data_IF_241315147307
#
_entry.id   IF_241315147307
#
_cell.length_a   1.000
_cell.length_b   1.000
_cell.length_c   1.000
_cell.angle_alpha   90.00
_cell.angle_beta   90.00
_cell.angle_gamma   90.00
#
_symmetry.space_group_name_H-M   'P 1'
#
loop_
_entity.id
_entity.type
_entity.pdbx_description
1 polymer ?
#
# COMPACT_ATOMS: atom_id res chain seq x y z
N UNK A 1 2.58 -26.00 -27.93
CA UNK A 1 2.04 -24.81 -27.00
C UNK A 1 3.22 -23.99 -26.44
N UNK A 2 3.31 -24.66 -24.86
CA UNK A 2 3.64 -25.12 -23.61
C UNK A 2 5.39 -25.29 -24.32
N UNK A 3 5.62 -26.30 -24.56
CA UNK A 3 7.10 -26.63 -24.90
C UNK A 3 7.89 -24.89 -25.76
N UNK A 4 7.24 -24.58 -26.26
CA UNK A 4 8.05 -23.75 -27.32
C UNK A 4 7.92 -22.14 -26.50
N UNK A 5 7.42 -22.50 -25.14
CA UNK A 5 7.58 -21.30 -24.03
C UNK A 5 8.61 -22.15 -22.67
N UNK A 6 9.26 -23.01 -22.59
CA UNK A 6 9.93 -23.65 -22.00
C UNK A 6 11.43 -22.82 -21.82
N UNK A 7 11.71 -21.84 -23.15
CA UNK A 7 13.42 -21.72 -22.68
C UNK A 7 13.44 -20.42 -22.32
N UNK A 8 12.89 -19.58 -21.33
CA UNK A 8 13.30 -18.26 -21.12
C UNK A 8 13.49 -18.25 -19.20
N UNK A 9 14.30 -17.44 -19.02
CA UNK A 9 14.01 -17.37 -17.45
C UNK A 9 13.80 -16.23 -16.95
N UNK A 10 13.31 -16.22 -15.95
CA UNK A 10 12.21 -15.06 -15.37
C UNK A 10 10.95 -15.07 -15.50
N UNK A 11 10.22 -16.26 -15.88
CA UNK A 11 9.19 -16.38 -16.12
C UNK A 11 7.78 -16.04 -14.82
N UNK A 12 6.81 -15.17 -15.26
CA UNK A 12 6.35 -14.78 -14.25
C UNK A 12 5.00 -15.62 -14.63
N UNK A 13 3.71 -16.39 -13.90
CA UNK A 13 2.92 -17.16 -14.74
C UNK A 13 1.63 -16.32 -13.82
N UNK A 14 0.91 -15.76 -14.78
CA UNK A 14 -0.28 -14.76 -14.32
C UNK A 14 -1.46 -16.18 -14.24
N UNK A 15 -2.57 -16.08 -13.54
CA UNK A 15 -3.52 -17.35 -13.13
C UNK A 15 -4.92 -16.40 -13.30
N UNK A 16 -5.85 -16.80 -14.28
CA UNK A 16 -6.80 -16.20 -14.00
C UNK A 16 -8.04 -16.97 -13.93
N UNK A 17 -9.18 -16.47 -13.71
CA UNK A 17 -10.40 -17.62 -13.52
C UNK A 17 -10.72 -18.18 -12.45
N UNK A 18 -12.17 -18.91 -12.45
CA UNK A 18 -12.48 -19.28 -11.00
C UNK A 18 -12.14 -20.40 -10.49
N UNK A 19 -11.35 -21.27 -11.24
CA UNK A 19 -10.49 -22.48 -10.65
C UNK A 19 -9.11 -22.17 -9.70
N UNK A 20 -8.68 -21.26 -10.33
CA UNK A 20 -7.10 -20.81 -9.91
C UNK A 20 -7.44 -19.66 -8.33
N UNK A 21 -8.59 -18.86 -8.83
CA UNK A 21 -9.29 -17.67 -7.36
C UNK A 21 -9.69 -18.99 -6.77
N UNK A 22 -10.41 -20.20 -6.67
CA UNK A 22 -10.81 -20.75 -4.93
C UNK A 22 -9.23 -21.43 -4.69
N UNK A 23 -8.47 -21.95 -5.57
CA UNK A 23 -7.08 -22.03 -4.88
C UNK A 23 -6.56 -21.37 -3.82
N UNK A 24 -6.65 -20.23 -4.55
CA UNK A 24 -5.87 -19.04 -3.87
C UNK A 24 -6.61 -18.61 -2.48
N UNK A 25 -8.00 -18.90 -2.44
CA UNK A 25 -8.81 -18.60 -1.35
C UNK A 25 -8.60 -19.57 -0.44
N UNK A 26 -8.46 -21.05 -0.91
CA UNK A 26 -8.38 -21.86 0.13
C UNK A 26 -6.58 -21.84 0.76
N UNK A 27 -5.48 -20.94 0.03
CA UNK A 27 -4.84 -20.95 0.63
C UNK A 27 -4.27 -19.32 1.40
N UNK A 28 -5.15 -18.67 1.04
CA UNK A 28 -5.70 -17.74 1.90
C UNK A 28 -5.96 -17.64 2.86
N UNK A 29 -7.45 -18.75 3.13
CA UNK A 29 -7.56 -19.02 4.62
C UNK A 29 -6.64 -19.81 5.70
N UNK A 30 -6.13 -20.33 4.39
CA UNK A 30 -4.87 -21.40 5.40
C UNK A 30 -3.82 -20.41 6.43
N UNK A 31 -3.52 -19.47 5.31
CA UNK A 31 -2.59 -18.77 5.63
C UNK A 31 -2.69 -17.47 6.73
N UNK A 32 -4.84 -17.31 6.97
CA UNK A 32 -4.86 -16.48 7.40
C UNK A 32 -4.77 -15.01 6.72
N UNK A 33 -4.85 -14.86 5.78
CA UNK A 33 -4.41 -13.74 4.54
C UNK A 33 -5.11 -12.44 5.35
N UNK A 34 -4.51 -11.09 5.18
CA UNK A 34 -5.40 -10.30 5.91
C UNK A 34 -5.88 -9.04 4.63
N UNK A 35 -5.52 -9.22 3.55
CA UNK A 35 -6.34 -8.45 2.64
C UNK A 35 -7.32 -9.16 1.89
N UNK A 36 -8.54 -8.54 1.63
CA UNK A 36 -9.49 -9.07 1.15
C UNK A 36 -9.90 -9.17 -0.31
N UNK A 37 -8.49 -8.76 -0.57
CA UNK A 37 -8.67 -8.69 -2.37
C UNK A 37 -7.40 -9.73 -2.40
N UNK A 38 -7.72 -10.67 -3.81
CA UNK A 38 -6.42 -11.77 -3.95
C UNK A 38 -6.16 -11.04 -5.21
N UNK A 39 -6.09 -10.33 -5.53
CA UNK A 39 -5.62 -9.33 -7.31
C UNK A 39 -3.73 -9.49 -6.84
N UNK A 40 -3.31 -10.02 -6.88
CA UNK A 40 -1.33 -9.91 -6.81
C UNK A 40 -1.07 -10.69 -5.88
N UNK A 41 -1.69 -11.53 -5.54
CA UNK A 41 -1.75 -12.64 -4.24
C UNK A 41 -0.80 -14.02 -5.05
N UNK A 42 0.02 -14.75 -4.80
CA UNK A 42 0.93 -15.30 -5.05
C UNK A 42 0.65 -16.72 -4.67
N UNK A 43 0.40 -17.69 -5.50
CA UNK A 43 0.41 -19.27 -5.18
C UNK A 43 1.31 -20.00 -6.02
N UNK A 44 1.55 -20.58 -4.06
CA UNK A 44 2.85 -21.71 -4.38
C UNK A 44 2.89 -22.87 -5.41
N UNK A 45 3.33 -23.75 -5.84
CA UNK A 45 3.18 -25.02 -6.45
C UNK A 45 2.63 -25.82 -5.30
N UNK A 46 3.73 -25.65 -4.21
CA UNK A 46 3.40 -26.96 -2.98
C UNK A 46 1.95 -26.44 -2.74
N UNK A 47 1.94 -25.28 -2.41
CA UNK A 47 0.36 -25.27 -1.83
C UNK A 47 -1.02 -25.73 -2.56
N UNK A 48 -0.65 -25.89 -4.12
CA UNK A 48 -1.52 -26.12 -5.08
C UNK A 48 -1.98 -27.59 -4.98
N UNK A 49 -0.30 -28.72 -4.78
CA UNK A 49 -0.09 -29.85 -4.26
C UNK A 49 -0.53 -30.36 -3.19
N UNK A 50 -0.61 -29.81 -1.99
CA UNK A 50 -1.38 -30.18 -0.99
C UNK A 50 -2.51 -30.13 -0.81
N UNK A 51 -3.14 -29.09 -1.92
CA UNK A 51 -4.45 -28.92 -1.95
C UNK A 51 -5.13 -30.21 -3.12
N UNK A 52 -4.31 -30.79 -3.70
CA UNK A 52 -4.34 -31.79 -4.72
C UNK A 52 -4.62 -33.00 -3.81
N UNK A 53 -3.75 -32.62 -2.81
CA UNK A 53 -4.15 -34.41 -1.92
C UNK A 53 -5.50 -34.23 -0.85
N UNK A 54 -5.55 -33.02 -0.69
CA UNK A 54 -6.58 -32.73 0.32
C UNK A 54 -8.05 -33.20 0.11
N UNK A 55 -7.87 -33.04 -1.93
CA UNK A 55 -9.35 -32.92 -2.84
C UNK A 55 -9.15 -34.67 -3.14
N UNK A 56 -8.11 -35.06 -3.27
CA UNK A 56 -8.38 -36.63 -3.76
C UNK A 56 -8.81 -37.57 -2.65
N UNK A 57 -8.15 -37.37 -1.10
CA UNK A 57 -8.61 -37.77 -0.15
C UNK A 57 -10.69 -37.66 0.98
N UNK A 58 -10.91 -36.69 0.15
CA UNK A 58 -12.47 -36.11 0.57
C UNK A 58 -13.34 -36.12 -0.76
N UNK A 59 -14.58 -36.87 -0.26
CA UNK A 59 -15.91 -36.69 -0.57
C UNK A 59 -16.27 -35.77 -1.32
N UNK A 60 -17.26 -35.66 -2.14
CA UNK A 60 -17.62 -33.96 -2.73
C UNK A 60 -18.36 -33.24 -1.41
N UNK A 61 -19.24 -34.33 -0.66
CA UNK A 61 -19.55 -33.26 0.55
C UNK A 61 -18.31 -32.81 2.13
N UNK A 62 -17.88 -33.88 2.07
CA UNK A 62 -16.28 -32.90 2.61
C UNK A 62 -15.64 -32.01 1.96
N UNK A 63 -15.56 -31.68 0.28
CA UNK A 63 -15.16 -30.71 0.00
C UNK A 63 -15.71 -29.23 0.40
N UNK A 64 -17.05 -29.74 0.29
CA UNK A 64 -17.92 -28.28 0.11
C UNK A 64 -18.21 -28.03 1.63
N UNK A 65 -16.85 -28.44 2.56
CA UNK A 65 -16.96 -27.96 3.84
C UNK A 65 -15.46 -27.67 3.88
N UNK A 66 -14.80 -27.79 2.45
CA UNK A 66 -12.87 -26.76 2.71
C UNK A 66 -13.56 -25.40 3.30
N UNK A 67 -12.35 -24.87 4.02
CA UNK A 67 -12.59 -23.41 4.07
C UNK A 67 -11.93 -22.30 2.80
N UNK A 68 -12.39 -21.69 2.29
CA UNK A 68 -12.18 -20.77 1.28
C UNK A 68 -12.98 -21.05 0.03
N UNK A 69 -13.49 -22.70 -0.04
CA UNK A 69 -13.64 -22.95 -1.38
C UNK A 69 -15.06 -22.64 -1.19
N UNK A 70 -15.36 -22.46 -2.79
CA UNK A 70 -16.81 -22.04 -2.94
C UNK A 70 -17.42 -23.15 -3.14
N UNK A 71 -18.79 -23.84 -2.54
CA UNK A 71 -19.58 -24.91 -2.44
C UNK A 71 -19.84 -24.99 -3.55
N UNK A 72 -20.57 -24.34 -4.97
CA UNK A 72 -20.40 -24.87 -6.31
C UNK A 72 -19.30 -25.30 -7.48
N UNK A 73 -18.13 -25.51 -6.85
CA UNK A 73 -16.89 -25.56 -7.10
C UNK A 73 -16.19 -26.81 -6.87
N UNK A 74 -16.79 -27.49 -5.49
CA UNK A 74 -16.38 -28.44 -4.96
C UNK A 74 -16.26 -29.84 -6.06
N UNK A 75 -17.24 -29.79 -7.03
CA UNK A 75 -17.00 -31.03 -7.64
C UNK A 75 -15.82 -31.39 -9.09
N UNK A 76 -15.68 -30.15 -9.15
CA UNK A 76 -14.58 -29.61 -10.74
C UNK A 76 -13.72 -29.23 -10.23
N UNK A 77 -12.95 -28.57 -8.66
CA UNK A 77 -12.34 -28.13 -8.54
C UNK A 77 -10.91 -29.12 -8.44
N UNK A 78 -10.90 -30.01 -8.38
CA UNK A 78 -10.24 -31.19 -8.23
C UNK A 78 -9.37 -31.40 -9.75
N UNK A 79 -9.98 -31.64 -10.37
CA UNK A 79 -9.56 -31.66 -12.03
C UNK A 79 -8.68 -29.97 -12.22
N UNK A 80 -9.35 -29.50 -12.09
CA UNK A 80 -8.77 -28.04 -12.20
C UNK A 80 -7.68 -27.90 -11.50
N UNK A 81 -7.41 -28.72 -9.97
CA UNK A 81 -6.05 -28.14 -9.31
C UNK A 81 -5.17 -29.09 -10.23
N UNK A 82 -5.64 -30.37 -10.81
CA UNK A 82 -4.58 -31.14 -11.72
C UNK A 82 -3.94 -30.49 -12.57
N UNK A 83 -4.55 -29.79 -13.16
CA UNK A 83 -4.41 -29.41 -15.04
C UNK A 83 -3.47 -27.65 -14.25
N UNK A 84 -3.70 -27.08 -13.20
CA UNK A 84 -2.84 -26.37 -12.77
C UNK A 84 -1.53 -26.40 -12.17
N UNK A 85 -1.29 -27.52 -11.14
CA UNK A 85 -0.16 -28.01 -10.92
C UNK A 85 1.09 -29.16 -12.60
N UNK A 86 0.23 -29.49 -13.41
CA UNK A 86 0.72 -30.25 -14.78
C UNK A 86 1.07 -29.19 -15.28
N UNK A 87 0.41 -27.77 -15.33
CA UNK A 87 1.07 -26.53 -16.04
C UNK A 87 1.77 -25.83 -15.28
N UNK A 88 2.33 -25.84 -14.41
CA UNK A 88 3.04 -25.14 -13.73
C UNK A 88 4.68 -26.62 -13.50
N UNK A 89 4.22 -27.19 -13.70
CA UNK A 89 5.35 -28.19 -13.66
C UNK A 89 6.22 -27.96 -15.11
N UNK A 90 5.42 -28.12 -16.22
CA UNK A 90 5.81 -27.75 -17.38
C UNK A 90 6.19 -27.08 -17.81
N UNK A 91 5.93 -26.10 -17.04
CA UNK A 91 6.55 -24.11 -17.45
C UNK A 91 8.01 -24.49 -16.44
N UNK A 92 8.15 -25.11 -15.52
CA UNK A 92 9.27 -25.27 -14.11
C UNK A 92 8.83 -23.98 -13.65
N UNK A 93 7.46 -23.49 -13.11
CA UNK A 93 7.43 -22.05 -12.10
C UNK A 93 6.96 -22.71 -10.97
N UNK A 94 7.27 -22.22 -9.72
CA UNK A 94 6.83 -23.22 -8.76
C UNK A 94 5.58 -21.26 -8.00
N UNK A 95 5.38 -20.61 -8.50
CA UNK A 95 5.10 -19.07 -8.61
C UNK A 95 3.96 -18.76 -9.78
N UNK A 96 2.62 -18.65 -9.16
CA UNK A 96 1.36 -18.90 -9.47
C UNK A 96 0.72 -17.37 -9.11
N UNK A 97 0.58 -15.99 -9.42
CA UNK A 97 0.61 -14.40 -9.28
C UNK A 97 -1.09 -14.69 -9.82
N UNK A 98 -2.05 -14.61 -8.75
CA UNK A 98 -3.92 -14.43 -8.83
C UNK A 98 -3.72 -13.52 -9.50
N UNK A 99 -4.61 -12.93 -10.71
CA UNK A 99 -5.71 -11.94 -11.38
C UNK A 99 -6.84 -11.58 -11.27
N UNK A 100 -7.33 -10.67 -10.47
CA UNK A 100 -8.90 -10.55 -10.37
C UNK A 100 -9.30 -10.52 -11.62
N UNK A 101 -8.93 -9.55 -12.49
CA UNK A 101 -8.97 -9.38 -13.96
C UNK A 101 -9.60 -10.69 -14.95
N UNK A 102 -10.29 -10.49 -15.75
CA UNK A 102 -9.64 -11.81 -16.94
C UNK A 102 -10.50 -11.13 -18.12
N UNK A 103 -11.14 -12.25 -19.11
CA UNK A 103 -11.74 -11.70 -20.41
C UNK A 103 -12.58 -10.27 -20.03
N UNK A 104 -13.24 -10.38 -19.55
CA UNK A 104 -14.17 -8.76 -19.02
C UNK A 104 -13.48 -8.07 -19.47
N UNK A 105 -12.74 -7.64 -18.46
CA UNK A 105 -11.62 -6.37 -18.48
C UNK A 105 -11.38 -6.31 -19.67
N UNK A 106 -10.65 -7.54 -20.07
CA UNK A 106 -9.50 -7.46 -21.42
C UNK A 106 -10.48 -6.53 -22.43
N UNK A 107 -11.56 -7.27 -22.48
CA UNK A 107 -13.16 -6.87 -23.59
C UNK A 107 -13.22 -5.38 -23.54
N UNK A 108 -13.16 -4.79 -22.64
CA UNK A 108 -13.36 -3.43 -22.15
C UNK A 108 -12.27 -2.48 -22.52
N UNK A 109 -10.91 -2.76 -22.20
CA UNK A 109 -10.03 -2.37 -23.12
C UNK A 109 -10.12 -2.33 -24.33
N UNK A 110 -10.45 -3.69 -25.11
CA UNK A 110 -10.06 -3.52 -26.48
C UNK A 110 -11.39 -2.26 -27.27
N UNK A 111 -12.75 -2.47 -26.48
CA UNK A 111 -13.66 -1.82 -26.88
C UNK A 111 -13.77 -0.39 -26.66
N UNK A 112 -13.28 0.27 -25.43
CA UNK A 112 -13.25 1.49 -25.31
C UNK A 112 -12.11 1.96 -24.98
N UNK A 113 -11.16 1.35 -25.17
CA UNK A 113 -9.32 2.00 -24.87
C UNK A 113 -8.75 1.76 -26.06
N UNK A 114 -9.39 1.20 -27.20
CA UNK A 114 -8.45 0.84 -28.28
C UNK A 114 -7.77 2.20 -29.27
N UNK A 115 -8.27 3.17 -28.79
CA UNK A 115 -7.48 4.58 -29.05
C UNK A 115 -7.09 5.27 -28.44
N UNK A 116 -6.23 4.75 -27.34
CA UNK A 116 -5.20 4.97 -26.19
C UNK A 116 -3.75 4.79 -27.03
N UNK A 117 -2.88 5.58 -26.92
CA UNK A 117 -1.44 4.09 -27.30
C UNK A 117 -1.60 3.28 -25.89
N UNK A 118 -0.76 1.74 -26.59
CA UNK A 118 -0.57 1.30 -25.32
C UNK A 118 1.15 1.58 -25.44
N UNK A 119 1.37 1.67 -23.78
CA UNK A 119 0.36 1.09 -22.58
C UNK A 119 -0.82 2.00 -22.20
N UNK A 120 -1.82 1.67 -22.08
CA UNK A 120 -2.96 2.23 -21.84
C UNK A 120 -2.51 3.53 -20.40
N UNK A 121 -1.88 2.69 -19.45
CA UNK A 121 -1.20 3.31 -18.54
C UNK A 121 -0.13 3.26 -18.55
N UNK A 122 0.74 4.22 -18.68
CA UNK A 122 2.51 4.03 -18.71
C UNK A 122 2.99 3.81 -17.19
N UNK A 123 2.67 3.89 -15.94
CA UNK A 123 2.27 3.76 -14.87
C UNK A 123 1.15 3.30 -13.79
N UNK A 124 1.07 1.87 -14.30
CA UNK A 124 0.14 1.47 -13.26
C UNK A 124 -0.08 1.90 -12.05
N UNK A 125 1.02 2.12 -10.94
CA UNK A 125 0.79 2.06 -10.05
C UNK A 125 0.22 3.48 -9.57
N UNK A 126 0.44 4.32 -10.61
CA UNK A 126 0.30 5.63 -10.09
C UNK A 126 -0.81 5.85 -10.73
N UNK A 127 -1.43 5.45 -11.53
CA UNK A 127 -2.88 5.26 -12.26
C UNK A 127 -3.52 4.44 -11.20
N UNK A 128 -3.50 3.35 -10.56
CA UNK A 128 -4.11 2.99 -9.13
C UNK A 128 -4.19 3.90 -8.12
N UNK A 129 -3.48 4.25 -8.03
CA UNK A 129 -3.41 5.43 -6.64
C UNK A 129 -4.50 6.54 -7.05
N UNK A 130 -4.60 7.35 -8.36
CA UNK A 130 -4.77 8.24 -8.20
C UNK A 130 -6.51 7.77 -9.26
N UNK A 131 -6.71 6.91 -9.66
CA UNK A 131 -8.27 6.54 -9.68
C UNK A 131 -8.66 6.15 -8.33
N UNK A 132 -7.99 5.47 -7.07
CA UNK A 132 -8.57 5.39 -6.32
C UNK A 132 -8.80 6.63 -5.84
N UNK A 133 -8.11 7.56 -5.54
CA UNK A 133 -8.46 8.84 -4.41
C UNK A 133 -9.27 9.47 -5.71
N UNK A 134 -9.52 9.76 -6.92
CA UNK A 134 -10.67 10.26 -7.51
C UNK A 134 -11.96 9.57 -7.42
N UNK A 135 -12.23 7.92 -7.48
CA UNK A 135 -13.21 7.52 -6.95
C UNK A 135 -13.72 7.58 -5.48
N UNK A 136 -12.68 7.77 -4.64
CA UNK A 136 -13.38 8.55 -3.19
C UNK A 136 -13.33 9.65 -3.03
N UNK A 137 -13.37 10.62 -4.23
CA UNK A 137 -13.30 12.29 -4.51
C UNK A 137 -12.46 13.51 -3.01
N UNK A 138 -11.48 12.72 -3.21
CA UNK A 138 -10.18 13.14 -1.89
C UNK A 138 -9.95 14.60 -2.49
N UNK A 139 -9.64 15.36 -1.28
CA UNK A 139 -9.35 16.75 -1.29
C UNK A 139 -7.86 16.54 -2.14
N UNK A 140 -8.20 17.60 -3.23
CA UNK A 140 -6.93 17.76 -4.16
C UNK A 140 -5.86 18.42 -3.97
N UNK A 141 -6.27 19.37 -3.75
CA UNK A 141 -4.91 20.71 -2.78
C UNK A 141 -4.19 19.79 -1.51
N UNK A 142 -4.91 19.79 -0.51
CA UNK A 142 -4.71 19.49 0.25
C UNK A 142 -3.77 17.97 0.47
N UNK A 143 -4.22 17.00 -0.55
CA UNK A 143 -2.78 15.88 -0.17
C UNK A 143 -2.42 15.68 -1.22
N UNK A 144 -2.00 16.68 -2.51
CA UNK A 144 -0.76 17.34 -2.92
C UNK A 144 0.51 17.77 -2.51
N UNK A 145 -0.16 18.75 -1.38
CA UNK A 145 0.88 20.05 -0.40
C UNK A 145 1.07 19.08 0.62
N UNK A 146 0.88 17.86 1.38
CA UNK A 146 0.88 16.61 1.76
C UNK A 146 1.70 16.01 1.36
N UNK A 147 1.76 15.67 0.24
CA UNK A 147 2.69 14.64 -0.71
C UNK A 147 3.99 15.47 -1.31
N UNK A 148 3.82 16.90 -1.30
CA UNK A 148 4.98 17.70 -1.52
C UNK A 148 5.60 17.63 -0.30
N UNK A 149 5.14 17.87 1.23
CA UNK A 149 6.30 18.22 2.26
C UNK A 149 6.71 17.17 2.39
N UNK A 150 5.98 15.99 2.20
CA UNK A 150 6.50 14.47 2.51
C UNK A 150 7.75 13.99 1.87
N UNK A 151 7.52 14.13 0.24
CA UNK A 151 8.58 13.84 -0.31
C UNK A 151 9.79 14.81 -0.43
N UNK A 152 9.88 16.39 -0.17
CA UNK A 152 10.98 17.80 0.44
C UNK A 152 11.42 16.54 1.37
N UNK A 153 10.80 16.21 3.00
CA UNK A 153 11.41 15.40 3.78
C UNK A 153 12.08 14.14 3.36
N UNK A 154 11.42 13.15 2.49
CA UNK A 154 11.96 12.01 2.14
C UNK A 154 13.51 12.18 1.75
N UNK A 155 13.89 13.26 0.80
CA UNK A 155 14.97 13.48 -0.13
C UNK A 155 16.01 13.81 0.97
N UNK A 156 15.53 14.94 1.42
CA UNK A 156 16.60 15.91 2.68
C UNK A 156 17.00 14.64 3.58
N UNK A 157 16.03 13.68 4.36
CA UNK A 157 16.47 13.03 5.19
C UNK A 157 17.14 11.47 4.71
N UNK A 158 17.63 10.97 3.02
CA UNK A 158 17.62 10.37 2.89
C UNK A 158 19.34 9.56 3.38
N UNK A 159 20.18 10.62 3.65
CA UNK A 159 21.30 9.91 4.08
C UNK A 159 21.13 9.56 5.64
N UNK A 160 19.48 9.10 6.48
CA UNK A 160 19.40 9.09 7.61
C UNK A 160 18.54 7.59 7.17
N UNK A 161 17.98 8.09 6.62
CA UNK A 161 16.87 6.64 6.52
C UNK A 161 17.48 5.74 5.36
N UNK A 162 18.20 5.79 4.51
CA UNK A 162 18.94 4.88 3.14
C UNK A 162 18.15 4.32 2.53
N UNK A 163 16.88 4.85 2.06
CA UNK A 163 15.48 3.89 0.79
C UNK A 163 15.58 4.87 -0.17
N UNK A 164 15.34 4.17 -1.04
CA UNK A 164 14.79 4.49 -2.47
C UNK A 164 13.87 5.06 -3.16
N UNK A 165 13.90 4.88 -4.56
CA UNK A 165 12.60 5.04 -5.24
C UNK A 165 11.42 4.15 -4.84
N UNK A 166 11.37 3.04 -4.49
CA UNK A 166 10.76 1.86 -4.06
C UNK A 166 9.63 2.06 -2.46
N UNK A 167 10.44 2.82 -1.45
CA UNK A 167 9.73 3.53 -0.07
C UNK A 167 9.51 4.60 -0.65
N UNK A 168 9.67 5.46 -1.12
CA UNK A 168 9.59 6.97 -1.91
C UNK A 168 7.85 6.70 -2.62
N UNK A 169 7.70 5.92 -3.81
CA UNK A 169 6.51 5.57 -4.09
C UNK A 169 5.38 4.92 -3.11
N UNK A 170 5.72 4.19 -2.08
CA UNK A 170 4.84 3.77 -0.94
C UNK A 170 4.47 5.07 -0.13
N UNK A 171 5.31 5.93 -0.08
CA UNK A 171 5.02 7.24 0.96
C UNK A 171 4.57 8.12 -0.18
N UNK A 172 4.41 8.68 -1.68
CA UNK A 172 3.94 9.50 -2.35
C UNK A 172 2.04 8.56 -1.97
N UNK A 173 1.99 7.41 -2.47
CA UNK A 173 1.09 6.53 -2.71
C UNK A 173 0.16 7.15 -0.72
N UNK A 174 0.58 6.89 0.29
CA UNK A 174 0.07 6.76 1.34
C UNK A 174 -0.26 8.63 1.40
N UNK A 175 0.89 9.31 0.55
CA UNK A 175 0.31 11.06 1.38
C UNK A 175 -0.77 11.13 0.04
N UNK A 176 -1.21 10.31 -0.84
CA UNK A 176 -2.38 10.39 -1.64
C UNK A 176 -3.40 10.06 -1.17
N UNK A 177 -3.77 9.16 -0.50
CA UNK A 177 -4.44 8.14 0.06
C UNK A 177 -5.20 8.08 1.52
N UNK A 178 -4.55 9.32 2.55
CA UNK A 178 -4.20 9.24 3.77
C UNK A 178 -5.70 9.60 4.24
N UNK A 179 -6.44 10.60 3.87
CA UNK A 179 -7.12 10.86 4.50
C UNK A 179 -8.67 10.80 3.81
N UNK A 180 -8.76 9.43 3.00
CA UNK A 180 -9.72 8.90 2.08
C UNK A 180 -10.85 8.41 3.08
N UNK A 181 -10.81 8.14 4.31
CA UNK A 181 -11.93 7.75 5.26
C UNK A 181 -12.58 8.15 5.22
N UNK A 182 -12.71 9.97 5.31
CA UNK A 182 -13.37 10.86 5.61
C UNK A 182 -15.05 11.11 4.67
N UNK A 183 -14.44 10.35 3.78
CA UNK A 183 -15.84 9.94 3.19
C UNK A 183 -16.81 9.14 3.93
N UNK A 184 -16.23 8.43 4.64
CA UNK A 184 -16.94 7.83 5.78
C UNK A 184 -17.36 8.27 6.99
N UNK A 185 -16.78 8.73 7.58
CA UNK A 185 -16.39 9.71 8.88
C UNK A 185 -15.25 10.41 8.86
N UNK A 186 -15.17 11.60 9.89
CA UNK A 186 -14.18 12.56 10.57
C UNK A 186 -13.44 11.36 11.49
N UNK A 187 -14.54 10.86 12.28
CA UNK A 187 -13.77 10.35 13.54
C UNK A 187 -13.35 8.93 12.79
N UNK A 188 -12.05 8.48 13.07
CA UNK A 188 -11.46 7.40 12.58
C UNK A 188 -11.04 7.20 11.36
N UNK A 189 -10.96 8.57 10.82
CA UNK A 189 -10.89 8.36 8.95
C UNK A 189 -9.46 7.57 9.00
N UNK A 190 -8.71 7.89 9.41
CA UNK A 190 -7.51 6.53 9.28
C UNK A 190 -7.52 5.55 9.02
N UNK A 191 -8.17 4.67 10.18
CA UNK A 191 -8.75 3.34 9.83
C UNK A 191 -9.47 3.14 8.94
N UNK A 192 -10.73 3.74 8.65
CA UNK A 192 -11.47 4.19 7.26
C UNK A 192 -10.20 3.84 6.15
N UNK A 193 -9.71 4.63 6.13
CA UNK A 193 -8.43 5.10 4.55
C UNK A 193 -8.15 3.55 4.28
N UNK A 194 -7.47 3.38 5.90
CA UNK A 194 -6.96 1.56 5.61
C UNK A 194 -7.89 0.56 5.47
N UNK A 195 -9.00 0.84 5.54
CA UNK A 195 -9.71 -0.33 5.73
C UNK A 195 -10.29 -0.44 3.87
N UNK A 196 -10.60 0.68 3.02
CA UNK A 196 -10.81 1.33 1.52
C UNK A 196 -9.82 0.75 0.83
N UNK A 197 -8.41 0.64 1.35
CA UNK A 197 -6.98 -0.04 0.36
C UNK A 197 -7.27 -1.31 0.88
N UNK A 198 -7.62 -1.83 1.58
CA UNK A 198 -7.30 -2.83 1.92
C UNK A 198 -8.43 -4.30 1.33
N UNK A 199 -9.33 -3.48 0.96
CA UNK A 199 -10.34 -4.28 0.43
C UNK A 199 -10.55 -3.82 -1.51
N UNK A 200 -9.97 -2.66 -1.56
CA UNK A 200 -9.72 -2.28 -3.09
C UNK A 200 -8.49 -3.38 -3.83
N UNK A 201 -7.71 -3.19 -2.60
CA UNK A 201 -6.08 -3.41 -3.60
C UNK A 201 -5.49 -1.95 -4.09
N UNK A 202 -4.61 -1.91 -4.37
CA UNK A 202 -3.74 -1.56 -5.33
C UNK A 202 -2.86 -2.36 -6.46
N UNK A 203 -3.45 -1.72 -8.00
CA UNK A 203 -3.26 -2.25 -9.19
C UNK A 203 -1.57 -2.01 -9.39
N UNK A 204 -0.75 -3.19 -9.72
CA UNK A 204 1.14 -2.34 -9.79
C UNK A 204 1.35 -2.78 -8.31
N UNK A 205 0.91 -2.85 -7.18
CA UNK A 205 1.92 -2.66 -6.01
C UNK A 205 1.21 -4.19 -5.01
N UNK A 206 2.23 -5.39 -5.00
CA UNK A 206 2.16 -6.32 -4.00
C UNK A 206 1.48 -6.24 -2.82
N UNK A 207 1.34 -7.71 -2.81
CA UNK A 207 0.11 -7.49 -1.17
C UNK A 207 1.01 -6.97 0.08
N UNK A 208 2.49 -7.23 0.16
CA UNK A 208 3.34 -6.47 1.15
C UNK A 208 2.95 -5.31 1.06
N UNK A 209 3.44 -4.37 -0.32
CA UNK A 209 3.43 -3.19 -0.14
C UNK A 209 1.92 -2.65 -0.37
N UNK A 210 0.70 -2.84 -0.59
CA UNK A 210 -0.52 -2.48 -0.36
C UNK A 210 -0.89 -2.44 0.65
N UNK A 211 -0.28 -3.39 2.19
CA UNK A 211 -0.27 -3.63 2.94
C UNK A 211 0.32 -2.25 4.04
N UNK A 212 1.61 -1.95 3.42
CA UNK A 212 2.46 -0.83 3.88
C UNK A 212 1.86 0.41 4.00
N UNK A 213 1.06 0.54 2.75
CA UNK A 213 0.31 2.14 2.00
C UNK A 213 -0.65 2.15 3.21
N UNK A 214 -1.35 0.98 3.40
CA UNK A 214 -2.67 0.80 4.36
C UNK A 214 -2.07 0.96 5.90
N UNK A 215 -0.94 0.65 6.22
CA UNK A 215 -0.63 1.09 7.74
C UNK A 215 -0.07 2.39 7.58
N UNK A 216 0.61 2.89 6.50
CA UNK A 216 1.06 4.56 6.69
C UNK A 216 -0.39 5.68 6.70
N UNK A 217 -1.07 5.24 5.61
CA UNK A 217 -2.52 6.11 6.15
C UNK A 217 -2.96 5.57 7.37
N UNK A 218 -3.32 4.75 7.95
CA UNK A 218 -3.68 4.27 9.13
C UNK A 218 -2.80 5.00 10.56
N UNK A 219 -1.56 5.12 10.25
CA UNK A 219 -0.25 6.07 11.36
C UNK A 219 -0.23 7.04 10.71
N UNK A 220 -0.86 7.67 9.35
CA UNK A 220 -0.48 9.40 8.91
C UNK A 220 -1.03 10.20 10.51
N UNK A 221 -1.71 10.07 11.32
CA UNK A 221 -2.23 10.79 12.47
C UNK A 221 -1.66 10.84 13.71
N UNK A 222 -2.16 9.63 13.86
CA UNK A 222 -2.03 9.14 15.49
C UNK A 222 -1.60 7.71 15.74
N UNK A 223 -1.56 6.99 16.88
CA UNK A 223 -0.93 5.88 17.17
C UNK A 223 0.27 5.35 17.01
N UNK A 224 1.10 4.75 17.93
CA UNK A 224 2.35 3.62 17.20
C UNK A 224 2.29 3.10 16.32
N UNK A 225 3.43 3.28 15.08
CA UNK A 225 3.34 2.19 13.96
C UNK A 225 3.28 0.78 14.44
N UNK A 226 2.72 0.22 13.90
CA UNK A 226 2.67 -1.28 14.37
C UNK A 226 2.31 -2.44 12.66
N UNK A 227 3.08 -3.62 12.80
CA UNK A 227 3.00 -4.02 11.27
C UNK A 227 1.09 -5.41 11.92
N UNK A 228 0.87 -4.59 13.13
CA UNK A 228 -0.55 -5.40 13.19
C UNK A 228 -1.53 -4.81 12.42
N UNK A 229 -2.24 -5.68 11.33
CA UNK A 229 -2.59 -7.24 11.28
C UNK A 229 -2.00 -7.93 10.16
N UNK A 230 -1.07 -7.12 9.84
CA UNK A 230 -0.30 -7.86 8.71
C UNK A 230 1.17 -8.49 8.62
N UNK A 231 1.05 -9.15 9.56
CA UNK A 231 2.55 -9.64 9.90
C UNK A 231 3.00 -10.73 9.16
N UNK A 232 1.71 -10.99 8.48
CA UNK A 232 2.02 -12.37 7.36
C UNK A 232 2.62 -12.02 6.14
N UNK A 233 2.22 -11.08 6.01
CA UNK A 233 2.68 -10.14 4.66
C UNK A 233 3.91 -9.33 4.86
N UNK A 234 4.51 -9.12 5.45
CA UNK A 234 5.49 -8.09 6.24
C UNK A 234 6.87 -8.99 6.88
N UNK A 235 8.08 -7.94 6.03
CA UNK A 235 9.37 -8.55 6.69
C UNK A 235 9.50 -8.15 8.16
N UNK A 236 10.15 -8.26 8.98
CA UNK A 236 10.66 -7.58 10.14
C UNK A 236 12.14 -6.26 10.06
N UNK A 237 11.81 -6.30 8.39
CA UNK A 237 13.09 -4.30 8.18
C UNK A 237 11.36 -3.79 8.10
N UNK A 238 10.40 -4.46 7.89
CA UNK A 238 9.27 -3.26 7.37
C UNK A 238 9.21 -2.16 8.44
N UNK A 239 9.45 -3.27 9.74
CA UNK A 239 9.30 -2.43 11.01
C UNK A 239 9.90 -1.08 11.11
N UNK A 240 11.18 -0.95 10.61
CA UNK A 240 11.93 0.52 10.35
C UNK A 240 11.79 0.81 9.19
N UNK A 241 11.09 0.81 8.03
CA UNK A 241 10.19 2.09 6.79
C UNK A 241 9.01 2.19 6.99
N UNK A 242 8.19 1.35 7.67
CA UNK A 242 7.22 2.10 8.47
C UNK A 242 7.09 3.06 9.35
N UNK A 243 8.00 2.87 10.63
CA UNK A 243 8.43 3.94 11.29
C UNK A 243 8.77 5.73 10.59
N UNK A 244 9.41 5.34 9.80
CA UNK A 244 9.97 6.23 9.57
C UNK A 244 9.56 6.82 8.38
N UNK A 245 8.65 6.09 7.31
CA UNK A 245 8.20 6.50 6.45
C UNK A 245 6.48 6.98 7.18
N UNK A 246 6.19 6.73 8.57
CA UNK A 246 4.80 7.19 9.39
C UNK A 246 5.13 7.98 9.62
N UNK A 247 6.65 8.99 10.19
CA UNK A 247 6.85 9.68 10.83
C UNK A 247 7.13 10.89 9.51
N UNK A 248 7.62 10.82 8.67
CA UNK A 248 7.78 12.09 7.41
C UNK A 248 6.31 12.10 7.34
N UNK A 249 5.32 10.62 6.97
CA UNK A 249 4.11 11.11 6.67
C UNK A 249 3.30 11.93 7.39
N UNK A 250 3.59 11.70 9.24
CA UNK A 250 2.63 12.22 9.68
C UNK A 250 3.00 13.66 10.28
N UNK A 251 4.20 14.13 10.06
CA UNK A 251 4.94 15.59 10.27
C UNK A 251 4.39 15.94 9.22
N UNK A 252 4.11 15.85 7.84
CA UNK A 252 3.61 16.43 6.62
C UNK A 252 2.53 17.40 6.94
N UNK A 253 1.73 15.95 7.76
CA UNK A 253 -0.12 15.91 7.39
C UNK A 253 -0.29 17.67 8.58
N UNK A 254 0.81 17.06 9.55
CA UNK A 254 0.31 17.97 11.21
C UNK A 254 0.80 19.63 10.12
N UNK A 255 1.82 20.02 9.57
CA UNK A 255 2.23 20.74 8.42
C UNK A 255 1.17 21.57 7.70
N UNK A 256 0.25 20.58 7.18
CA UNK A 256 -0.90 20.87 6.68
C UNK A 256 -2.26 21.11 7.27
N UNK A 257 -2.43 20.93 8.51
CA UNK A 257 -3.20 21.01 9.32
C UNK A 257 -4.38 22.04 8.94
N UNK A 258 -4.00 23.18 8.39
CA UNK A 258 -5.19 24.18 8.43
C UNK A 258 -5.70 23.99 7.02
N UNK A 259 -4.98 23.24 6.15
CA UNK A 259 -5.25 23.14 4.64
C UNK A 259 -5.30 24.50 4.47
N UNK A 260 -4.60 25.27 4.16
CA UNK A 260 -4.32 26.63 3.88
C UNK A 260 -2.75 26.51 2.93
N UNK A 261 -2.06 25.49 2.87
CA UNK A 261 -0.90 25.78 2.62
C UNK A 261 0.20 27.31 3.27
N UNK A 262 0.02 27.03 4.66
CA UNK A 262 0.35 28.03 5.13
C UNK A 262 2.30 27.51 5.27
N UNK A 263 2.26 26.20 5.45
CA UNK A 263 3.75 26.41 5.21
C UNK A 263 4.31 25.62 3.60
N UNK A 264 4.90 26.60 3.34
CA UNK A 264 5.61 26.22 1.67
C UNK A 264 6.31 25.42 1.67
N UNK A 265 7.34 25.36 1.78
CA UNK A 265 8.13 24.16 2.42
C UNK A 265 8.77 23.75 3.55
N UNK A 266 9.98 22.62 3.38
CA UNK A 266 10.92 22.24 4.71
C UNK A 266 12.14 22.07 4.43
N UNK A 267 12.78 22.59 5.46
CA UNK A 267 14.53 22.47 5.58
C UNK A 267 14.76 21.30 6.64
N UNK A 268 15.78 20.28 6.25
CA UNK A 268 16.32 19.74 7.48
C UNK A 268 17.71 19.66 7.43
N UNK A 269 17.83 20.13 9.08
CA UNK A 269 19.42 19.56 8.82
C UNK A 269 19.55 19.18 10.36
N UNK A 270 20.55 18.69 10.65
CA UNK A 270 20.77 17.30 11.72
C UNK A 270 22.23 16.98 11.85
N UNK A 271 22.62 16.78 12.87
CA UNK A 271 24.23 16.69 13.28
C UNK A 271 23.75 15.10 14.00
N UNK A 272 24.94 14.47 14.83
CA UNK A 272 24.43 13.40 15.74
C UNK A 272 23.34 13.04 16.93
N UNK A 273 23.12 14.20 17.00
CA UNK A 273 22.22 13.92 18.44
C UNK A 273 21.04 15.07 18.30
N UNK A 274 20.93 15.78 17.29
CA UNK A 274 19.98 16.83 16.86
C UNK A 274 19.24 16.73 15.05
N UNK A 275 17.73 16.76 15.22
CA UNK A 275 17.38 17.39 14.02
C UNK A 275 16.38 18.25 13.95
N UNK A 276 17.19 19.30 13.18
CA UNK A 276 16.50 20.95 13.45
C UNK A 276 15.55 20.49 11.66
N UNK A 277 13.99 21.41 12.21
CA UNK A 277 13.60 21.63 10.36
C UNK A 277 12.76 22.58 10.75
N UNK A 278 13.25 23.29 9.86
CA UNK A 278 13.15 25.19 9.56
C UNK A 278 11.50 24.79 8.74
N UNK A 279 10.57 25.70 8.72
CA UNK A 279 9.46 25.54 8.04
C UNK A 279 9.60 27.13 6.91
N UNK A 280 9.61 26.95 5.99
CA UNK A 280 9.44 27.95 5.25
C UNK A 280 8.04 28.59 5.21
N UNK A 281 7.80 29.75 5.25
CA UNK A 281 6.58 30.53 4.98
C UNK A 281 6.28 31.95 5.13
N UNK A 282 5.27 32.51 4.28
CA UNK A 282 5.25 34.00 3.91
C UNK A 282 5.06 34.44 5.34
N UNK A 283 3.61 33.58 6.33
CA UNK A 283 3.29 34.56 7.61
C UNK A 283 4.23 33.41 8.99
N UNK A 284 3.77 33.76 10.19
CA UNK A 284 4.28 32.31 11.12
C UNK A 284 2.90 31.59 11.07
N UNK A 285 3.41 30.42 11.28
CA UNK A 285 2.79 29.41 11.13
C UNK A 285 2.73 28.55 12.40
N UNK A 286 2.02 29.51 13.29
CA UNK A 286 1.36 29.17 14.49
C UNK A 286 1.06 28.05 14.73
N UNK A 287 -0.38 27.48 14.17
CA UNK A 287 -1.27 26.12 13.83
C UNK A 287 -0.24 25.12 13.56
N UNK A 288 0.45 25.39 12.79
CA UNK A 288 0.67 23.84 12.16
C UNK A 288 2.38 23.77 13.05
N UNK A 289 3.56 24.46 13.35
CA UNK A 289 4.20 24.25 14.50
C UNK A 289 3.41 23.60 16.07
N UNK A 290 2.42 24.19 16.23
CA UNK A 290 2.16 23.78 17.88
C UNK A 290 1.44 22.33 17.27
N UNK A 291 0.74 21.85 16.38
CA UNK A 291 0.15 20.72 16.11
C UNK A 291 1.14 19.53 15.65
N UNK A 292 2.54 20.31 15.10
CA UNK A 292 3.33 19.10 14.58
C UNK A 292 4.15 18.62 15.88
N UNK A 293 4.53 19.94 16.63
CA UNK A 293 4.84 19.93 18.08
C UNK A 293 4.54 18.50 18.64
N UNK A 294 2.97 18.78 18.99
CA UNK A 294 2.17 17.89 19.79
C UNK A 294 2.22 16.77 19.26
N UNK A 295 2.19 16.66 17.94
CA UNK A 295 1.13 15.17 17.32
C UNK A 295 2.24 14.39 16.57
N UNK A 296 3.32 14.95 16.32
CA UNK A 296 4.36 14.48 15.18
C UNK A 296 5.95 14.32 15.99
N UNK A 297 6.58 15.31 16.69
CA UNK A 297 7.73 15.50 17.30
C UNK A 297 8.31 14.03 17.69
N UNK A 298 7.36 13.92 18.72
CA UNK A 298 8.12 12.51 19.31
C UNK A 298 8.30 11.13 18.39
N UNK A 299 7.19 11.35 17.22
CA UNK A 299 7.11 10.12 16.46
C UNK A 299 8.61 10.05 15.57
N UNK A 300 9.19 11.22 15.35
CA UNK A 300 10.00 12.11 14.35
C UNK A 300 11.66 11.44 15.43
N UNK A 301 11.48 11.99 16.31
CA UNK A 301 12.67 11.18 17.45
C UNK A 301 12.77 10.27 17.60
N UNK A 302 11.66 9.16 17.78
CA UNK A 302 12.11 7.89 18.09
C UNK A 302 12.60 7.24 16.58
N UNK A 303 12.13 7.85 15.12
CA UNK A 303 12.39 7.38 13.86
C UNK A 303 14.18 7.22 13.59
N UNK A 304 14.34 8.44 13.44
CA UNK A 304 15.42 9.29 13.84
C UNK A 304 16.42 9.10 14.73
N UNK A 305 16.45 9.12 15.92
CA UNK A 305 16.93 8.93 17.03
C UNK A 305 17.87 10.19 16.98
N UNK A 306 17.13 11.39 17.36
CA UNK A 306 17.51 12.60 17.24
C UNK A 306 16.54 13.53 17.83
N UNK A 307 16.93 14.66 18.78
CA UNK A 307 15.81 15.33 19.74
C UNK A 307 15.29 16.36 17.91
N UNK A 308 14.10 16.47 18.53
CA UNK A 308 13.78 17.31 16.81
C UNK A 308 13.33 18.68 17.37
N UNK A 309 13.61 19.56 16.67
CA UNK A 309 12.84 21.08 17.27
C UNK A 309 12.62 21.58 15.71
N UNK A 310 11.57 22.53 15.81
CA UNK A 310 10.34 22.71 14.76
C UNK A 310 11.16 24.88 14.87
N UNK A 311 10.97 25.54 14.14
CA UNK A 311 11.52 26.46 13.78
C UNK A 311 10.92 27.53 12.53
N UNK A 312 10.43 28.12 12.36
CA UNK A 312 10.10 28.76 10.81
C UNK A 312 11.25 29.98 10.54
N UNK A 313 10.78 30.21 8.98
CA UNK A 313 11.75 31.70 8.85
C UNK A 313 11.12 32.91 8.99
N UNK A 314 9.57 32.87 9.30
CA UNK A 314 8.60 33.95 9.16
C UNK A 314 8.62 33.99 10.79
N UNK A 315 8.74 35.34 11.62
CA UNK A 315 8.92 35.34 12.85
C UNK A 315 7.40 35.82 13.55
N UNK A 316 7.03 35.27 14.64
CA UNK A 316 5.85 35.97 15.51
C UNK A 316 6.16 37.21 15.36
N UNK A 317 4.81 37.53 14.61
CA UNK A 317 4.30 39.19 15.01
C UNK A 317 4.08 39.90 16.47
N UNK A 318 5.34 40.23 16.83
CA UNK A 318 5.58 41.01 17.71
C UNK A 318 4.41 41.98 17.87
N UNK A 319 3.47 41.75 18.05
CA UNK A 319 2.45 43.25 18.19
C UNK A 319 1.98 43.42 19.51
N UNK A 320 2.89 44.06 20.10
CA UNK A 320 2.35 44.65 21.54
C UNK A 320 1.62 44.55 22.23
N UNK A 321 2.37 44.00 23.70
CA UNK A 321 1.84 43.85 25.21
C UNK A 321 0.92 45.06 25.03
N UNK A 322 -0.25 45.06 25.52
CA UNK A 322 -1.54 46.33 26.21
C UNK A 322 -1.33 45.67 27.89
#
# INVERSE_FOLDING_TARGET
WLQKKQAKPHRHLVGLGGTIRNLALIEAARQKYPLNTLHGFVLQRSAIQQTVQQLQERSLAERRKIVGLNRDRADIIFPGALVIDAVMERLQVDRLTISKNGLREGLFFEQFWQHLAYPVATNVRRFSVLNMARVYNYQKAHASHVRYLATRLFNQLAPLHGFGMAEHELLDAAALLHDLGTVISYDNHHKHSQTLIINSGLAGFTPRETALVALLTRYHRKGKPSLAPFEVLLLETDRLVLLRLAAILRLSEFLERGRSANVDDVTAVWDETSLRLTLIADEYPAVELWEAERNAVSLMETAFERQVTLESTAVPDIQFGL
#
